data_IF_889444206761
#
_entry.id   IF_889444206761
#
_cell.length_a   1.000
_cell.length_b   1.000
_cell.length_c   1.000
_cell.angle_alpha   90.00
_cell.angle_beta   90.00
_cell.angle_gamma   90.00
#
_symmetry.space_group_name_H-M   'P 1'
#
loop_
_entity.id
_entity.type
_entity.pdbx_description
1 polymer ?
#
# COMPACT_ATOMS: atom_id res chain seq x y z
N UNK A 1 -19.70 -5.99 18.76
CA UNK A 1 -18.95 -5.62 17.91
C UNK A 1 -17.65 -5.24 18.37
N UNK A 2 -16.82 -5.13 17.74
CA UNK A 2 -15.39 -4.82 17.89
C UNK A 2 -14.62 -4.15 16.66
N UNK A 3 -13.83 -3.36 16.88
CA UNK A 3 -13.63 -2.37 15.42
C UNK A 3 -12.08 -2.35 15.86
N UNK A 4 -11.19 -2.66 14.97
CA UNK A 4 -9.64 -2.40 14.88
C UNK A 4 -9.38 -0.80 13.75
N UNK A 5 -8.75 -0.73 14.60
CA UNK A 5 -8.21 0.73 13.61
C UNK A 5 -6.83 0.83 13.50
N UNK A 6 -6.18 0.43 12.37
CA UNK A 6 -4.26 0.13 12.27
C UNK A 6 -4.47 1.20 11.45
N UNK A 7 -3.35 2.64 11.85
CA UNK A 7 -2.70 3.69 11.98
C UNK A 7 -1.47 2.97 10.86
N UNK A 8 -1.27 3.62 9.40
CA UNK A 8 0.02 2.82 8.98
C UNK A 8 1.06 4.70 9.09
N UNK A 9 2.22 3.94 8.74
CA UNK A 9 3.24 4.87 9.40
C UNK A 9 3.46 6.14 8.21
N UNK A 10 3.67 7.58 8.64
CA UNK A 10 4.12 8.13 7.38
C UNK A 10 4.97 7.97 6.06
N UNK A 11 4.24 8.24 5.12
CA UNK A 11 4.33 7.92 3.93
C UNK A 11 4.37 6.53 3.52
N UNK A 12 3.36 5.76 4.47
CA UNK A 12 3.04 4.25 3.66
C UNK A 12 1.14 4.26 3.56
N UNK A 13 1.33 3.72 2.33
CA UNK A 13 -0.61 3.75 2.06
C UNK A 13 -0.56 2.28 1.31
N UNK A 14 -1.41 1.62 1.84
CA UNK A 14 -1.37 -0.21 1.44
C UNK A 14 -2.23 -0.32 -0.02
N UNK A 15 -2.84 1.17 -0.04
CA UNK A 15 -3.68 1.06 -1.33
C UNK A 15 -3.10 1.53 -2.91
N UNK A 16 -1.91 2.68 -1.96
CA UNK A 16 -0.97 2.85 -3.36
C UNK A 16 0.00 1.61 -4.02
N UNK A 17 0.29 0.97 -2.57
CA UNK A 17 1.10 -0.14 -3.19
C UNK A 17 0.56 -1.03 -3.71
N UNK A 18 -0.87 -1.47 -3.48
CA UNK A 18 -1.68 -2.09 -4.48
C UNK A 18 -1.98 -1.78 -5.82
N UNK A 19 -1.80 -0.41 -5.94
CA UNK A 19 -2.29 -0.03 -6.93
C UNK A 19 -1.67 -0.23 -8.06
N UNK A 20 0.03 0.03 -7.85
CA UNK A 20 1.49 0.19 -8.12
C UNK A 20 1.37 -1.80 -8.72
N UNK A 21 1.41 -1.98 -7.77
CA UNK A 21 0.96 -3.75 -8.11
C UNK A 21 0.23 -4.12 -9.18
N UNK A 22 -0.66 -3.18 -9.22
CA UNK A 22 -1.93 -3.66 -10.41
C UNK A 22 -1.41 -3.12 -12.06
N UNK A 23 -0.68 -1.90 -11.94
CA UNK A 23 -0.23 -1.34 -13.42
C UNK A 23 1.01 -1.65 -13.63
N UNK A 24 2.25 -2.43 -12.79
CA UNK A 24 2.86 -2.09 -13.08
C UNK A 24 3.82 -3.58 -12.69
N UNK A 25 2.69 -4.81 -13.06
CA UNK A 25 3.02 -5.99 -13.10
C UNK A 25 4.12 -6.51 -14.27
N UNK A 26 5.46 -6.65 -13.65
CA UNK A 26 6.20 -7.30 -14.47
C UNK A 26 7.27 -8.16 -13.69
N UNK A 27 7.86 -8.94 -14.55
CA UNK A 27 9.04 -10.29 -13.98
C UNK A 27 10.22 -9.25 -14.12
N UNK A 28 10.76 -9.08 -12.97
CA UNK A 28 11.85 -8.63 -13.11
C UNK A 28 13.22 -9.46 -12.56
N UNK A 29 13.27 -10.50 -13.33
CA UNK A 29 14.04 -11.64 -13.34
C UNK A 29 15.77 -11.02 -14.06
N UNK A 30 16.86 -11.16 -13.22
CA UNK A 30 18.16 -10.10 -13.86
C UNK A 30 18.06 -9.01 -13.30
N UNK A 31 17.48 -8.47 -12.52
CA UNK A 31 17.76 -7.10 -12.07
C UNK A 31 17.94 -7.05 -10.61
N UNK A 32 18.41 -6.40 -10.61
CA UNK A 32 19.51 -5.68 -9.20
C UNK A 32 18.22 -4.85 -8.64
N UNK A 33 18.27 -4.19 -7.20
CA UNK A 33 17.08 -3.69 -6.89
C UNK A 33 17.22 -2.27 -7.22
N UNK A 34 18.18 -1.60 -7.60
CA UNK A 34 18.38 -0.22 -8.03
C UNK A 34 17.72 -0.56 -8.98
N UNK A 35 17.48 -1.18 -10.43
CA UNK A 35 17.58 -1.34 -11.57
C UNK A 35 15.91 -1.82 -11.51
N UNK A 36 15.53 -2.37 -10.46
CA UNK A 36 13.62 -2.51 -10.31
C UNK A 36 13.06 -1.51 -9.80
N UNK A 37 13.93 -1.07 -8.68
CA UNK A 37 12.91 0.49 -8.66
C UNK A 37 13.09 1.87 -9.86
N UNK A 38 14.59 1.52 -10.65
CA UNK A 38 13.98 2.62 -11.71
C UNK A 38 12.94 2.11 -12.66
N UNK A 39 12.66 1.31 -12.70
CA UNK A 39 11.58 0.54 -13.40
C UNK A 39 10.15 0.63 -13.02
N UNK A 40 10.69 0.63 -12.05
CA UNK A 40 9.51 0.78 -10.94
C UNK A 40 8.65 2.15 -11.31
N UNK A 41 9.47 3.30 -10.81
CA UNK A 41 9.40 4.80 -10.49
C UNK A 41 9.02 4.95 -12.09
N UNK A 42 9.37 4.78 -12.95
CA UNK A 42 9.35 5.31 -14.17
C UNK A 42 7.59 4.56 -14.61
N UNK A 43 7.41 3.70 -14.38
CA UNK A 43 5.84 3.00 -14.69
C UNK A 43 5.53 3.76 -13.78
N UNK A 44 5.35 4.05 -12.61
CA UNK A 44 4.55 5.13 -12.06
C UNK A 44 4.36 6.09 -12.17
N UNK A 45 5.43 6.77 -12.77
CA UNK A 45 5.48 7.99 -13.34
C UNK A 45 4.34 8.57 -14.70
N UNK A 46 4.60 7.08 -15.41
CA UNK A 46 4.20 6.90 -16.57
C UNK A 46 2.25 6.47 -16.20
N UNK A 47 2.29 5.95 -15.54
CA UNK A 47 1.03 5.66 -15.63
C UNK A 47 -0.17 6.19 -14.62
N UNK A 48 0.76 6.69 -13.53
CA UNK A 48 -0.21 7.56 -12.78
C UNK A 48 0.49 9.25 -12.27
N UNK A 49 1.25 9.48 -13.25
CA UNK A 49 2.00 11.12 -13.52
C UNK A 49 3.04 11.55 -11.86
N UNK A 50 3.43 10.36 -10.95
CA UNK A 50 3.66 10.56 -10.08
C UNK A 50 5.05 9.92 -9.91
N UNK A 51 6.37 10.75 -9.34
CA UNK A 51 7.32 10.83 -9.77
C UNK A 51 8.50 11.20 -8.16
N UNK A 52 9.36 10.70 -8.23
CA UNK A 52 10.76 11.11 -7.14
C UNK A 52 10.09 10.82 -6.06
N UNK A 53 10.24 11.76 -5.24
CA UNK A 53 9.97 11.27 -3.39
C UNK A 53 8.55 11.55 -3.47
N UNK A 54 7.61 11.84 -4.23
CA UNK A 54 6.09 11.18 -4.35
C UNK A 54 5.74 10.55 -4.56
N UNK A 55 6.62 9.66 -5.05
CA UNK A 55 5.83 7.78 -5.37
C UNK A 55 6.46 7.47 -4.40
N UNK A 56 6.47 7.81 -2.87
CA UNK A 56 7.15 7.02 -2.51
C UNK A 56 5.94 5.48 -1.62
N UNK A 57 4.65 6.60 -1.27
CA UNK A 57 4.16 5.35 -0.96
C UNK A 57 3.47 4.11 -2.06
N UNK A 58 3.70 4.52 -2.99
CA UNK A 58 3.61 3.53 -4.07
C UNK A 58 4.66 2.30 -4.61
N UNK A 59 6.00 3.15 -4.01
CA UNK A 59 7.15 2.06 -4.35
C UNK A 59 7.74 1.26 -3.42
N UNK A 60 7.17 1.34 -2.44
CA UNK A 60 7.54 0.76 -0.86
C UNK A 60 6.77 -0.55 -0.90
N UNK A 61 6.90 -1.74 0.14
CA UNK A 61 5.92 -2.65 0.46
C UNK A 61 4.99 -2.34 1.39
N UNK A 62 4.63 -3.50 1.40
CA UNK A 62 3.27 -3.28 2.78
C UNK A 62 4.14 -3.52 3.92
N UNK A 63 3.50 -2.68 4.59
CA UNK A 63 3.83 -2.63 6.18
C UNK A 63 3.26 -3.62 7.00
N UNK A 64 3.62 -3.79 8.35
CA UNK A 64 3.06 -4.62 9.30
C UNK A 64 1.90 -4.48 9.72
N UNK A 65 1.51 -2.97 9.88
CA UNK A 65 0.45 -2.59 9.98
C UNK A 65 -1.13 -2.92 8.70
N UNK A 66 -0.48 -3.31 7.42
CA UNK A 66 -1.21 -3.58 6.54
C UNK A 66 -1.77 -5.43 6.62
N UNK A 67 -0.34 -5.51 7.00
CA UNK A 67 -0.38 -7.62 7.32
C UNK A 67 -1.77 -7.59 8.72
N UNK A 68 -1.65 -6.62 9.06
CA UNK A 68 -2.40 -7.02 10.70
C UNK A 68 -3.91 -6.96 10.38
N UNK A 69 -4.13 -5.53 9.83
CA UNK A 69 -5.47 -5.33 8.79
C UNK A 69 -6.24 -6.22 8.60
N UNK A 70 -5.43 -6.78 7.21
CA UNK A 70 -5.45 -7.75 6.43
C UNK A 70 -6.18 -9.52 7.81
N UNK A 71 -5.04 -9.47 8.29
CA UNK A 71 -5.44 -11.26 9.48
C UNK A 71 -7.01 -10.54 10.25
N UNK A 72 -6.34 -9.28 10.55
CA UNK A 72 -8.18 -9.02 11.58
C UNK A 72 -8.78 -9.25 11.12
N UNK A 73 -9.29 -8.53 9.45
CA UNK A 73 -9.84 -8.86 8.40
C UNK A 73 -10.68 -10.35 8.27
N UNK A 74 -9.58 -10.93 8.12
CA UNK A 74 -9.61 -12.35 7.56
C UNK A 74 -10.08 -13.16 9.15
N UNK A 75 -9.90 -12.56 10.19
CA UNK A 75 -10.40 -13.29 11.32
C UNK A 75 -11.73 -12.91 11.82
N UNK A 76 -12.76 -12.21 11.03
CA UNK A 76 -13.96 -11.91 11.40
C UNK A 76 -14.97 -13.21 10.77
N UNK A 77 -15.11 -14.15 11.75
CA UNK A 77 -16.06 -15.29 11.62
C UNK A 77 -17.52 -14.82 11.53
N UNK A 78 -18.03 -15.05 10.23
CA UNK A 78 -19.77 -14.27 10.45
C UNK A 78 -20.79 -15.10 11.22
N UNK A 79 -20.50 -16.05 11.68
CA UNK A 79 -21.26 -17.04 12.43
C UNK A 79 -21.27 -16.96 13.53
N UNK A 80 -20.67 -15.78 14.56
CA UNK A 80 -20.73 -15.35 15.72
C UNK A 80 -22.01 -14.39 16.45
N UNK A 81 -22.43 -13.65 15.29
CA UNK A 81 -23.06 -12.12 15.77
C UNK A 81 -22.63 -10.75 16.56
N UNK A 82 -20.89 -11.34 16.77
CA UNK A 82 -20.08 -10.64 17.12
C UNK A 82 -18.99 -10.10 16.47
N UNK A 83 -19.83 -8.69 15.76
CA UNK A 83 -18.75 -8.79 14.21
C UNK A 83 -17.48 -7.99 14.88
N UNK A 84 -16.11 -8.30 14.16
CA UNK A 84 -15.00 -7.43 14.33
C UNK A 84 -15.19 -6.72 12.96
N UNK A 85 -14.44 -5.25 13.00
CA UNK A 85 -14.65 -4.95 11.65
C UNK A 85 -13.25 -4.14 12.20
N UNK A 86 -12.25 -4.18 10.68
CA UNK A 86 -10.87 -3.56 10.80
C UNK A 86 -11.43 -2.49 9.51
N UNK A 87 -10.38 -1.16 10.30
CA UNK A 87 -10.51 -0.01 9.35
C UNK A 87 -8.91 0.48 9.48
N UNK A 88 -8.41 0.51 7.81
CA UNK A 88 -7.09 0.89 7.57
C UNK A 88 -6.95 2.69 7.36
N UNK A 89 -6.10 2.86 8.14
CA UNK A 89 -5.68 4.21 7.60
C UNK A 89 -4.37 4.72 7.17
N UNK A 90 -4.19 5.57 5.89
CA UNK A 90 -2.98 5.45 5.70
C UNK A 90 -2.11 6.43 6.39
N UNK A 91 -1.09 5.86 5.97
CA UNK A 91 0.24 7.18 6.37
C UNK A 91 -0.11 8.61 6.02
N UNK A 92 0.63 9.58 7.13
CA UNK A 92 0.68 10.39 6.53
C UNK A 92 0.99 11.25 5.85
N UNK A 93 0.81 12.23 5.01
CA UNK A 93 1.68 12.46 3.55
C UNK A 93 0.74 11.78 2.39
N UNK A 94 0.17 10.93 2.73
CA UNK A 94 -0.11 9.96 1.28
C UNK A 94 -1.88 9.92 1.42
N UNK A 95 -2.21 10.15 -0.01
CA UNK A 95 -3.82 9.94 -0.03
C UNK A 95 -3.68 8.98 -1.52
N UNK A 96 -4.97 8.23 -1.24
CA UNK A 96 -5.16 7.10 -2.58
C UNK A 96 -4.83 7.82 -3.44
N UNK A 97 -4.01 7.30 -4.89
CA UNK A 97 -4.36 7.30 -5.99
C UNK A 97 -3.79 8.98 -6.20
N UNK A 98 -2.95 9.64 -5.58
CA UNK A 98 -2.39 10.49 -5.87
C UNK A 98 -0.94 10.85 -4.99
N UNK A 99 -0.19 11.81 -5.39
CA UNK A 99 1.17 11.81 -4.96
C UNK A 99 1.21 12.42 -3.91
N UNK A 100 2.42 11.39 -3.25
CA UNK A 100 2.56 11.95 -1.67
C UNK A 100 2.73 13.41 -1.40
N UNK A 101 2.22 13.64 -0.15
CA UNK A 101 2.65 15.38 0.13
C UNK A 101 3.59 15.20 1.33
N UNK A 102 4.43 16.47 1.62
CA UNK A 102 5.31 16.26 2.53
C UNK A 102 4.85 16.47 4.41
#
# INVERSE_FOLDING_TARGET
LTIGVFFDGTGNNANNTTDRQAVCTGEHFGMNDAETESVLQQCIRLNRGVSGTAAGSYLGYYTNVHWLNTLYDQNMAPQTGSGQHAIYISGIGTEDGVADSA
#
